data_IF_988759214943
#
_entry.id   IF_988759214943
#
_cell.length_a   1.000
_cell.length_b   1.000
_cell.length_c   1.000
_cell.angle_alpha   90.00
_cell.angle_beta   90.00
_cell.angle_gamma   90.00
#
_symmetry.space_group_name_H-M   'P 1'
#
loop_
_entity.id
_entity.type
_entity.pdbx_description
1 polymer ?
#
# COMPACT_ATOMS: atom_id res chain seq x y z
N UNK A 1 -8.26 23.93 11.55
CA UNK A 1 -8.05 23.74 9.97
C UNK A 1 -7.42 22.50 10.17
N UNK A 2 -7.12 21.14 10.73
CA UNK A 2 -6.16 20.34 10.54
C UNK A 2 -6.88 19.11 10.94
N UNK A 3 -8.44 18.85 11.22
CA UNK A 3 -9.00 18.22 11.26
C UNK A 3 -10.01 17.58 9.81
N UNK A 4 -10.06 18.46 8.89
CA UNK A 4 -10.82 18.07 7.52
C UNK A 4 -9.67 17.64 6.82
N UNK A 5 -8.19 18.04 6.50
CA UNK A 5 -7.24 17.52 6.09
C UNK A 5 -6.70 16.24 6.73
N UNK A 6 -6.53 15.98 7.75
CA UNK A 6 -6.47 14.47 8.28
C UNK A 6 -7.84 13.02 7.82
N UNK A 7 -8.85 14.20 7.85
CA UNK A 7 -10.04 13.15 7.47
C UNK A 7 -9.77 13.07 5.57
N UNK A 8 -9.48 14.00 5.06
CA UNK A 8 -8.82 13.61 3.39
C UNK A 8 -7.95 12.70 3.12
N UNK A 9 -7.21 13.21 3.71
CA UNK A 9 -5.74 12.02 3.89
C UNK A 9 -6.16 10.52 4.26
N UNK A 10 -7.18 10.26 5.28
CA UNK A 10 -6.94 9.35 6.01
C UNK A 10 -8.42 8.10 5.23
N UNK A 11 -9.24 9.03 4.09
CA UNK A 11 -10.06 8.67 3.74
C UNK A 11 -9.64 7.50 2.92
N UNK A 12 -8.70 7.50 1.81
CA UNK A 12 -8.37 6.03 1.23
C UNK A 12 -8.70 5.01 1.42
N UNK A 13 -8.15 4.63 3.05
CA UNK A 13 -7.94 3.63 3.64
C UNK A 13 -9.47 2.99 4.28
N UNK A 14 -10.46 4.11 4.87
CA UNK A 14 -11.87 3.82 4.97
C UNK A 14 -12.16 3.36 3.66
N UNK A 15 -12.17 3.76 2.47
CA UNK A 15 -13.16 3.84 1.24
C UNK A 15 -12.33 2.02 0.94
N UNK A 16 -10.77 1.96 0.68
CA UNK A 16 -10.62 1.06 0.76
C UNK A 16 -10.23 -0.48 1.29
N UNK A 17 -11.02 -0.21 2.38
CA UNK A 17 -11.10 -1.46 3.72
C UNK A 17 -13.29 -1.49 3.53
N UNK A 18 -14.03 -0.48 2.92
CA UNK A 18 -15.48 -0.87 2.46
C UNK A 18 -15.17 -1.46 1.21
N UNK A 19 -14.50 -1.09 0.10
CA UNK A 19 -14.54 -1.75 -1.15
C UNK A 19 -14.17 -3.38 -0.60
N UNK A 20 -13.26 -3.86 -0.23
CA UNK A 20 -12.94 -4.88 0.59
C UNK A 20 -14.15 -5.84 0.74
N UNK A 21 -14.86 -5.25 1.93
CA UNK A 21 -15.98 -5.94 2.66
C UNK A 21 -16.82 -6.31 1.24
N UNK A 22 -17.38 -5.05 0.56
CA UNK A 22 -18.27 -5.09 -0.89
C UNK A 22 -17.75 -6.27 -1.53
N UNK A 23 -16.43 -6.41 -2.01
CA UNK A 23 -15.82 -7.48 -2.68
C UNK A 23 -15.84 -8.71 -1.73
N UNK A 24 -16.17 -8.84 -0.76
CA UNK A 24 -15.97 -10.43 0.09
C UNK A 24 -17.71 -10.70 -0.44
N UNK A 25 -18.48 -9.49 0.10
CA UNK A 25 -20.05 -9.98 -0.36
C UNK A 25 -20.41 -9.97 -1.59
N UNK A 26 -20.08 -9.67 -2.41
CA UNK A 26 -20.67 -9.47 -3.69
C UNK A 26 -19.90 -10.31 -4.70
N UNK A 27 -18.37 -10.41 -4.61
CA UNK A 27 -17.30 -10.86 -5.58
C UNK A 27 -17.35 -9.72 -6.44
N UNK A 28 -17.05 -10.23 -7.62
CA UNK A 28 -17.11 -9.74 -9.25
C UNK A 28 -17.68 -9.10 -9.61
N UNK A 29 -18.85 -9.14 -9.08
CA UNK A 29 -19.97 -7.98 -9.51
C UNK A 29 -20.34 -6.82 -8.61
N UNK A 30 -19.02 -6.38 -8.24
CA UNK A 30 -19.05 -5.14 -7.07
C UNK A 30 -18.54 -4.49 -8.54
N UNK A 31 -17.89 -4.75 -9.33
CA UNK A 31 -17.23 -3.88 -10.35
C UNK A 31 -18.65 -3.09 -11.39
N UNK A 32 -19.61 -4.32 -10.94
CA UNK A 32 -20.83 -3.56 -11.97
C UNK A 32 -21.65 -2.51 -11.41
N UNK A 33 -21.41 -2.61 -10.14
CA UNK A 33 -22.09 -1.64 -9.44
C UNK A 33 -21.34 -0.28 -9.01
N UNK A 34 -20.43 0.08 -9.45
CA UNK A 34 -19.82 1.24 -9.41
C UNK A 34 -19.99 2.22 -10.48
N UNK A 35 -20.74 3.36 -10.43
CA UNK A 35 -21.48 3.84 -11.04
C UNK A 35 -20.83 4.41 -12.45
N UNK A 36 -20.84 5.12 -13.20
CA UNK A 36 -19.86 5.63 -14.34
C UNK A 36 -19.26 7.18 -13.69
N UNK A 37 -19.90 7.24 -13.23
CA UNK A 37 -19.34 8.94 -12.20
C UNK A 37 -18.04 8.30 -11.59
N UNK A 38 -17.47 7.24 -10.77
CA UNK A 38 -16.60 6.80 -10.04
C UNK A 38 -15.65 5.99 -11.43
N UNK A 39 -14.54 6.42 -10.70
CA UNK A 39 -13.62 5.57 -11.62
C UNK A 39 -12.86 4.09 -10.93
N UNK A 40 -13.65 2.90 -11.68
CA UNK A 40 -13.44 2.04 -11.32
C UNK A 40 -11.67 1.33 -10.90
N UNK A 41 -10.81 2.03 -11.82
CA UNK A 41 -9.59 1.90 -11.82
C UNK A 41 -8.95 2.61 -10.46
N UNK A 42 -9.66 3.84 -9.80
CA UNK A 42 -8.89 4.45 -8.89
C UNK A 42 -9.92 3.64 -7.73
N UNK A 43 -11.01 3.15 -7.66
CA UNK A 43 -11.84 2.07 -6.38
C UNK A 43 -10.93 0.99 -6.06
N UNK A 44 -10.55 0.39 -7.40
CA UNK A 44 -9.39 -0.80 -7.39
C UNK A 44 -8.07 -0.18 -6.87
N UNK A 45 -7.73 0.66 -7.23
CA UNK A 45 -6.13 1.07 -6.53
C UNK A 45 -6.23 1.21 -4.92
N UNK A 46 -7.16 1.64 -4.14
CA UNK A 46 -7.35 1.85 -3.09
C UNK A 46 -7.75 1.05 -2.08
N UNK A 47 -8.65 -0.34 -2.88
CA UNK A 47 -8.93 -1.71 -2.44
C UNK A 47 -7.63 -2.52 -2.40
N UNK A 48 -7.34 -2.48 -3.59
CA UNK A 48 -5.96 -2.97 -3.28
C UNK A 48 -4.70 -2.82 -2.10
N UNK A 49 -4.62 -1.25 -2.03
CA UNK A 49 -3.49 -1.11 -1.44
C UNK A 49 -4.14 -1.55 0.51
N UNK A 50 -5.47 -1.10 0.53
CA UNK A 50 -5.96 -1.49 1.97
C UNK A 50 -5.81 -2.84 2.51
N UNK A 51 -6.13 -4.07 1.10
CA UNK A 51 -5.64 -5.42 1.54
C UNK A 51 -4.70 -5.89 1.90
N UNK A 52 -3.89 -5.03 0.57
CA UNK A 52 -2.13 -5.78 1.43
C UNK A 52 -1.44 -5.29 1.98
N UNK A 53 -2.00 -3.60 2.83
CA UNK A 53 -1.16 -3.02 3.84
C UNK A 53 -2.24 -3.01 5.14
N UNK A 54 -1.60 -4.45 5.91
CA UNK A 54 -2.91 -4.43 7.40
C UNK A 54 -3.03 -3.18 8.13
N UNK A 55 -4.25 -2.96 9.02
CA UNK A 55 -4.34 -2.02 10.08
C UNK A 55 -3.40 -1.80 10.69
N UNK A 56 -2.48 -2.67 11.10
CA UNK A 56 -1.53 -2.83 12.18
C UNK A 56 -0.14 -1.65 11.49
N UNK A 57 0.28 -1.82 10.09
CA UNK A 57 1.19 -1.18 8.91
C UNK A 57 0.99 0.23 8.81
N UNK A 58 -0.74 0.76 9.06
CA UNK A 58 -0.92 2.42 8.49
C UNK A 58 -0.09 3.14 9.77
N UNK A 59 0.70 4.18 9.19
CA UNK A 59 1.29 4.88 10.10
C UNK A 59 0.37 6.52 9.22
N UNK A 60 0.98 7.44 10.36
CA UNK A 60 0.51 8.53 10.09
C UNK A 60 0.57 9.42 8.72
N UNK A 61 -0.70 9.67 7.66
CA UNK A 61 -0.58 10.00 6.74
C UNK A 61 -0.16 11.75 6.96
N UNK A 62 0.23 12.48 7.77
CA UNK A 62 1.21 13.31 8.30
C UNK A 62 2.70 13.34 7.57
N UNK A 63 3.03 12.21 7.66
CA UNK A 63 4.60 11.52 7.24
C UNK A 63 4.47 11.01 6.15
N UNK A 64 3.73 9.56 5.96
CA UNK A 64 3.67 9.10 4.46
C UNK A 64 2.57 9.39 3.60
N UNK A 65 2.90 9.66 2.67
CA UNK A 65 2.09 9.96 1.63
C UNK A 65 1.52 8.41 0.70
N UNK A 66 0.08 8.09 0.03
CA UNK A 66 -0.32 6.79 -0.56
C UNK A 66 0.95 5.98 -1.56
N UNK A 67 1.84 7.14 -2.15
CA UNK A 67 2.95 6.50 -3.18
C UNK A 67 3.76 5.98 -2.32
N UNK A 68 4.33 6.10 -0.74
CA UNK A 68 4.77 5.08 -0.15
C UNK A 68 4.23 3.61 0.17
N UNK A 69 2.79 3.70 0.65
CA UNK A 69 2.15 2.61 0.78
C UNK A 69 1.93 1.70 -1.04
N UNK A 70 2.03 1.94 -1.92
CA UNK A 70 1.96 1.66 -2.79
C UNK A 70 2.87 0.75 -3.47
N UNK A 71 4.31 1.08 -2.90
CA UNK A 71 5.66 0.62 -2.96
C UNK A 71 6.32 -0.63 -2.20
N UNK A 72 5.21 -0.67 -1.15
CA UNK A 72 5.09 -1.65 -0.52
C UNK A 72 4.46 -3.22 -0.53
N UNK A 73 3.18 -2.95 -1.31
CA UNK A 73 2.17 -3.78 -1.88
C UNK A 73 2.67 -4.99 -2.04
N UNK A 74 4.14 -5.45 -2.72
CA UNK A 74 4.64 -6.55 -2.85
C UNK A 74 5.43 -7.39 -2.44
N UNK A 75 5.93 -6.77 -0.84
CA UNK A 75 6.34 -6.98 0.52
C UNK A 75 5.80 -7.33 1.12
N UNK A 76 6.18 -8.62 1.83
CA UNK A 76 5.61 -9.16 3.13
C UNK A 76 5.48 -8.66 4.15
N UNK A 77 4.43 -8.29 5.06
CA UNK A 77 3.75 -7.44 6.00
C UNK A 77 5.26 -7.66 7.24
N UNK A 78 5.95 -7.74 7.38
CA UNK A 78 6.61 -7.88 8.28
C UNK A 78 8.20 -6.56 7.86
N UNK A 79 8.15 -7.05 6.30
CA UNK A 79 8.89 -6.17 5.70
C UNK A 79 8.42 -4.68 5.68
N UNK A 80 7.19 -4.77 5.18
CA UNK A 80 6.77 -3.83 5.27
C UNK A 80 6.81 -2.78 6.32
N UNK A 81 6.47 -3.23 7.70
CA UNK A 81 6.62 -2.76 8.69
C UNK A 81 8.05 -1.80 9.07
N UNK A 82 8.96 -2.49 9.08
CA UNK A 82 10.42 -2.10 8.84
C UNK A 82 10.53 -0.61 7.81
N UNK A 83 10.29 -0.65 6.58
CA UNK A 83 10.38 -0.12 5.86
C UNK A 83 9.49 1.32 5.99
N UNK A 84 8.53 1.15 6.51
CA UNK A 84 7.30 2.30 6.84
C UNK A 84 8.05 2.58 8.11
N UNK A 85 8.77 2.24 9.09
CA UNK A 85 9.19 2.23 10.30
C UNK A 85 10.79 3.98 10.13
N UNK A 86 11.26 3.14 8.80
CA UNK A 86 12.45 3.67 8.39
C UNK A 86 11.99 4.80 7.97
N UNK A 87 11.06 4.97 6.74
CA UNK A 87 10.52 6.22 5.96
C UNK A 87 10.24 7.29 7.06
N UNK A 88 9.54 7.01 8.22
CA UNK A 88 8.96 8.01 9.37
C UNK A 88 10.50 8.34 9.97
N UNK A 89 11.26 7.38 10.51
CA UNK A 89 12.11 7.81 11.35
C UNK A 89 13.37 8.96 10.59
N UNK A 90 13.19 8.33 9.39
CA UNK A 90 14.58 9.10 8.29
C UNK A 90 13.96 9.95 7.50
N UNK A 91 12.63 10.25 7.49
CA UNK A 91 12.01 11.24 6.73
C UNK A 91 12.09 11.62 5.29
N UNK A 92 12.00 10.06 4.74
CA UNK A 92 12.25 10.13 3.41
C UNK A 92 11.25 10.39 2.10
N UNK A 93 11.49 10.62 1.50
CA UNK A 93 10.44 11.24 0.24
C UNK A 93 10.25 10.03 -0.29
N UNK A 94 8.71 10.04 -1.15
CA UNK A 94 8.54 9.07 -2.21
C UNK A 94 9.16 8.36 -2.83
N UNK A 95 10.14 9.39 -3.45
CA UNK A 95 10.91 8.70 -4.58
C UNK A 95 12.32 7.76 -4.05
N UNK A 96 12.90 8.34 -2.98
CA UNK A 96 13.87 7.53 -2.53
C UNK A 96 13.47 6.47 -1.95
N UNK A 97 12.25 6.34 -1.08
CA UNK A 97 11.52 5.34 -0.52
C UNK A 97 11.33 4.29 -1.41
N UNK A 98 10.89 4.64 -2.70
CA UNK A 98 10.63 3.28 -3.98
C UNK A 98 11.98 3.44 -4.33
N UNK A 99 13.22 4.34 -4.43
CA UNK A 99 14.58 3.38 -4.66
C UNK A 99 15.22 2.29 -3.67
N UNK A 100 15.14 2.97 -2.77
CA UNK A 100 15.01 1.85 -1.45
C UNK A 100 14.17 0.53 -1.57
N UNK A 101 13.20 0.51 -1.71
CA UNK A 101 12.51 -0.65 -2.17
C UNK A 101 12.76 -1.63 -2.98
N UNK A 102 12.91 -0.78 -4.28
CA UNK A 102 13.62 -1.49 -5.80
C UNK A 102 15.06 -1.78 -5.57
N UNK A 103 15.77 -1.80 -4.12
CA UNK A 103 17.27 -1.69 -4.23
C UNK A 103 17.04 -3.02 -3.52
N UNK A 104 16.22 -3.10 -2.24
CA UNK A 104 15.90 -4.39 -1.74
C UNK A 104 15.31 -5.33 -2.18
N UNK A 105 14.83 -5.62 -3.14
CA UNK A 105 13.96 -5.98 -4.27
C UNK A 105 15.30 -7.05 -4.74
N UNK A 106 15.39 -6.33 -5.35
CA UNK A 106 17.07 -6.41 -6.82
C UNK A 106 17.84 -8.05 -5.26
N UNK A 107 18.04 -7.58 -4.24
CA UNK A 107 19.08 -7.71 -2.97
C UNK A 107 18.36 -9.42 -2.83
N UNK A 108 16.96 -9.72 -2.69
CA UNK A 108 16.44 -10.49 -2.55
C UNK A 108 16.67 -11.57 -3.42
N UNK A 109 16.63 -10.82 -4.55
CA UNK A 109 16.46 -11.92 -5.98
C UNK A 109 17.65 -12.39 -6.86
N UNK A 110 18.91 -11.32 -6.10
CA UNK A 110 20.06 -12.20 -6.57
C UNK A 110 20.32 -13.25 -5.47
N UNK A 111 19.89 -13.35 -3.84
CA UNK A 111 20.40 -13.87 -2.56
C UNK A 111 19.46 -15.48 -2.81
N UNK A 112 18.43 -15.50 -3.70
CA UNK A 112 17.32 -16.32 -4.09
C UNK A 112 18.29 -17.30 -5.40
N UNK A 113 18.89 -16.36 -6.01
CA UNK A 113 19.51 -17.31 -7.26
C UNK A 113 20.63 -17.63 -7.07
N UNK A 114 20.90 -17.54 -6.15
CA UNK A 114 22.68 -18.11 -5.60
C UNK A 114 22.29 -19.22 -4.97
N UNK A 115 21.57 -19.23 -4.15
CA UNK A 115 20.69 -20.23 -3.37
C UNK A 115 20.52 -21.37 -4.67
N UNK A 116 19.71 -21.30 -5.65
CA UNK A 116 19.37 -22.32 -6.48
C UNK A 116 20.57 -22.41 -7.17
N UNK A 117 21.71 -22.53 -7.34
CA UNK A 117 22.70 -22.44 -8.40
C UNK A 117 23.84 -23.56 -7.33
N UNK A 118 23.36 -23.63 -5.82
CA UNK A 118 24.55 -24.34 -5.24
C UNK A 118 24.03 -25.90 -5.17
N UNK A 119 22.85 -26.02 -5.59
CA UNK A 119 22.19 -27.33 -5.51
C UNK A 119 22.55 -27.74 -6.94
#
# INVERSE_FOLDING_TARGET
MEFAAYCLKASPWWIGDLLNEAYRRFGDQYAQCIPPSISLSQANRLRSVADKIPKANRRPLETLSQGHYDSLARLPTAIQAEFLDKAVTEGLGTNEFRDLISAHLRYVKAQAKERTKGV
#
